data_IF_861851995474
#
_entry.id   IF_861851995474
#
_cell.length_a   1.000
_cell.length_b   1.000
_cell.length_c   1.000
_cell.angle_alpha   90.00
_cell.angle_beta   90.00
_cell.angle_gamma   90.00
#
_symmetry.space_group_name_H-M   'P 1'
#
loop_
_entity.id
_entity.type
_entity.pdbx_description
1 polymer ?
#
# COMPACT_ATOMS: atom_id res chain seq x y z
N UNK A 1 -20.59 -12.13 7.61
CA UNK A 1 -20.03 -11.94 8.56
C UNK A 1 -18.57 -12.05 9.23
N UNK A 2 -17.73 -10.88 8.89
CA UNK A 2 -15.80 -11.63 9.05
C UNK A 2 -15.93 -11.33 10.92
N UNK A 3 -15.24 -12.82 11.38
CA UNK A 3 -15.22 -12.98 12.58
C UNK A 3 -14.13 -11.81 13.31
N UNK A 4 -14.26 -11.29 14.18
CA UNK A 4 -13.84 -10.27 15.01
C UNK A 4 -12.46 -10.15 15.75
N UNK A 5 -12.14 -11.94 15.94
CA UNK A 5 -11.08 -12.78 15.85
C UNK A 5 -9.93 -12.63 14.70
N UNK A 6 -10.21 -12.97 13.23
CA UNK A 6 -9.82 -12.98 12.57
C UNK A 6 -9.16 -11.47 12.08
N UNK A 7 -9.93 -10.28 12.20
CA UNK A 7 -9.69 -9.24 11.56
C UNK A 7 -8.00 -8.38 12.78
N UNK A 8 -8.33 -9.19 14.18
CA UNK A 8 -6.72 -8.66 14.84
C UNK A 8 -5.48 -9.47 14.52
N UNK A 9 -5.91 -10.81 14.23
CA UNK A 9 -5.06 -11.58 14.00
C UNK A 9 -4.36 -10.87 12.07
N UNK A 10 -5.00 -10.54 11.18
CA UNK A 10 -4.45 -10.12 10.38
C UNK A 10 -3.86 -8.27 10.02
N UNK A 11 -3.69 -7.96 11.41
CA UNK A 11 -3.14 -7.01 11.90
C UNK A 11 -2.20 -6.89 12.63
N UNK A 12 -2.06 -7.92 13.19
CA UNK A 12 -0.95 -8.50 14.26
C UNK A 12 0.49 -9.04 13.39
N UNK A 13 -0.14 -10.14 12.29
CA UNK A 13 0.52 -10.77 11.45
C UNK A 13 1.14 -9.20 10.41
N UNK A 14 0.59 -8.25 9.75
CA UNK A 14 0.61 -7.03 8.95
C UNK A 14 2.19 -6.65 9.83
N UNK A 15 1.95 -6.01 11.33
CA UNK A 15 3.05 -5.66 11.73
C UNK A 15 3.81 -6.23 12.49
N UNK A 16 4.18 -7.37 12.11
CA UNK A 16 5.23 -8.52 12.56
C UNK A 16 5.98 -8.28 11.25
N UNK A 17 5.45 -8.34 10.10
CA UNK A 17 6.13 -8.42 8.68
C UNK A 17 6.60 -7.09 8.58
N UNK A 18 5.82 -5.96 9.05
CA UNK A 18 6.15 -4.51 9.21
C UNK A 18 7.84 -4.24 10.19
N UNK A 19 7.48 -4.78 11.40
CA UNK A 19 8.54 -5.14 12.18
C UNK A 19 9.99 -5.59 10.94
N UNK A 20 9.86 -7.31 10.73
CA UNK A 20 11.04 -7.48 9.95
C UNK A 20 11.61 -6.52 8.83
N UNK A 21 10.37 -5.80 8.10
CA UNK A 21 10.67 -5.16 6.72
C UNK A 21 11.55 -3.84 7.18
N UNK A 22 11.22 -3.62 8.18
CA UNK A 22 12.08 -2.17 8.87
C UNK A 22 13.49 -2.53 9.10
N UNK A 23 13.62 -3.81 9.44
CA UNK A 23 15.83 -4.40 9.99
C UNK A 23 15.83 -4.30 8.51
N UNK A 24 15.21 -5.25 7.53
CA UNK A 24 16.10 -5.56 6.35
C UNK A 24 16.40 -4.18 5.62
N UNK A 25 15.07 -2.94 6.11
CA UNK A 25 15.28 -1.89 4.90
C UNK A 25 16.62 -1.10 5.35
N UNK A 26 16.75 -1.09 7.29
CA UNK A 26 17.98 -0.53 7.54
C UNK A 26 19.10 -1.20 7.43
N UNK A 27 19.61 -2.19 7.28
CA UNK A 27 20.16 -3.17 6.98
C UNK A 27 20.59 -3.21 5.29
N UNK A 28 19.92 -2.56 4.41
CA UNK A 28 19.78 -2.65 2.91
C UNK A 28 20.25 -1.31 2.75
N UNK A 29 19.82 -0.45 3.52
CA UNK A 29 20.55 1.13 3.57
C UNK A 29 21.84 1.73 3.50
N UNK A 30 22.19 0.44 5.05
CA UNK A 30 23.40 0.65 5.64
C UNK A 30 24.57 0.37 4.86
N UNK A 31 24.01 -1.19 4.53
CA UNK A 31 25.07 -1.64 2.99
C UNK A 31 24.84 -0.82 1.42
N UNK A 32 23.53 -0.17 1.06
CA UNK A 32 24.19 0.76 0.29
C UNK A 32 25.14 1.99 0.55
N UNK A 33 25.32 2.62 1.62
CA UNK A 33 26.23 3.47 1.74
C UNK A 33 27.47 2.94 2.35
N UNK A 34 27.77 1.79 2.68
CA UNK A 34 29.32 0.91 2.63
C UNK A 34 29.96 1.26 1.51
N UNK A 35 28.87 0.33 0.24
CA UNK A 35 29.42 -0.19 -1.20
C UNK A 35 30.27 0.90 -2.01
N UNK A 36 30.05 2.29 -1.72
CA UNK A 36 30.78 3.38 -2.53
C UNK A 36 32.10 3.42 -1.52
N UNK A 37 32.59 2.69 -0.57
CA UNK A 37 33.80 3.22 0.59
C UNK A 37 34.87 1.96 -0.69
N UNK A 38 33.96 0.31 -0.86
CA UNK A 38 34.75 -0.32 -0.97
C UNK A 38 35.46 -0.45 -2.26
N UNK A 39 36.28 -1.50 -2.52
CA UNK A 39 37.08 -1.21 -3.94
C UNK A 39 37.25 -2.98 -4.09
N UNK A 40 37.14 -3.44 -5.28
CA UNK A 40 37.83 -4.59 -6.17
C UNK A 40 36.29 -6.22 -5.55
N UNK A 41 37.30 -7.16 -4.46
CA UNK A 41 36.21 -8.03 -4.31
C UNK A 41 35.42 -7.48 -3.00
N UNK A 42 35.63 -7.03 -2.34
CA UNK A 42 34.65 -6.63 -0.79
C UNK A 42 34.00 -5.98 -1.18
N UNK A 43 33.84 -5.23 -2.36
CA UNK A 43 32.67 -4.24 -2.85
C UNK A 43 31.87 -5.40 -3.65
N UNK A 44 31.99 -6.11 -4.83
CA UNK A 44 31.23 -7.39 -4.95
C UNK A 44 30.88 -7.78 -3.74
N UNK A 45 31.24 -8.60 -3.19
CA UNK A 45 30.76 -9.14 -1.99
C UNK A 45 29.15 -8.50 -1.18
N UNK A 46 29.48 -6.70 -0.86
CA UNK A 46 28.74 -6.22 -0.60
C UNK A 46 27.14 -5.55 -1.39
N UNK A 47 27.63 -5.51 -3.08
CA UNK A 47 26.65 -5.75 -3.66
C UNK A 47 26.05 -7.31 -3.67
N UNK A 48 26.73 -7.79 -3.82
CA UNK A 48 25.64 -9.23 -3.90
C UNK A 48 25.03 -9.66 -2.55
N UNK A 49 25.30 -9.05 -1.11
CA UNK A 49 24.65 -8.77 -0.16
C UNK A 49 23.14 -7.99 -0.06
N UNK A 50 23.67 -6.42 -0.75
CA UNK A 50 22.62 -5.47 -0.70
C UNK A 50 21.53 -6.35 -1.55
N UNK A 51 21.58 -7.18 -3.05
CA UNK A 51 21.02 -7.87 -3.58
C UNK A 51 19.85 -8.63 -3.38
N UNK A 52 20.89 -9.42 -2.26
CA UNK A 52 20.16 -11.03 -1.26
C UNK A 52 18.54 -9.89 -0.22
N UNK A 53 19.08 -8.47 0.22
CA UNK A 53 18.48 -7.86 1.38
C UNK A 53 17.38 -6.84 0.92
N UNK A 54 17.45 -6.72 -0.93
CA UNK A 54 16.32 -6.21 -1.27
C UNK A 54 15.33 -7.05 -1.64
N UNK A 55 16.02 -8.66 -2.27
CA UNK A 55 15.21 -9.73 -2.34
C UNK A 55 14.44 -9.86 -1.40
N UNK A 56 14.61 -9.71 -0.13
CA UNK A 56 14.69 -10.19 1.18
C UNK A 56 12.66 -8.97 1.70
N UNK A 57 13.27 -7.90 1.28
CA UNK A 57 12.43 -6.52 1.34
C UNK A 57 11.69 -6.92 0.31
N UNK A 58 11.54 -7.39 -0.70
CA UNK A 58 10.64 -7.82 -1.92
C UNK A 58 9.49 -8.34 -1.37
N UNK A 59 9.93 -9.96 -0.82
CA UNK A 59 9.20 -10.73 -0.68
C UNK A 59 8.45 -10.23 0.83
N UNK A 60 8.61 -9.75 1.52
CA UNK A 60 8.15 -9.00 3.06
C UNK A 60 7.16 -8.08 2.69
N UNK A 61 7.64 -7.05 1.49
CA UNK A 61 6.65 -6.59 0.91
C UNK A 61 5.04 -7.23 0.27
N UNK A 62 5.58 -8.44 -0.38
CA UNK A 62 4.77 -8.98 -0.79
C UNK A 62 3.77 -9.96 0.38
N UNK A 63 4.26 -10.56 1.44
CA UNK A 63 3.35 -10.89 2.30
C UNK A 63 2.66 -9.81 3.12
N UNK A 64 3.18 -8.88 3.57
CA UNK A 64 2.33 -7.51 3.94
C UNK A 64 1.13 -6.63 2.75
N UNK A 65 1.34 -7.27 1.52
CA UNK A 65 0.28 -7.11 0.21
C UNK A 65 -0.61 -7.86 0.35
N UNK A 66 -0.46 -9.23 0.96
CA UNK A 66 -1.54 -10.29 1.08
C UNK A 66 -2.29 -9.82 2.42
N UNK A 67 -1.68 -9.73 3.41
CA UNK A 67 -2.26 -9.61 4.53
C UNK A 67 -3.13 -8.43 4.93
N UNK A 68 -2.75 -7.22 4.43
CA UNK A 68 -3.51 -5.76 4.37
C UNK A 68 -5.04 -5.77 3.72
N UNK A 69 -5.16 -7.02 2.90
CA UNK A 69 -6.25 -6.97 2.62
C UNK A 69 -7.63 -7.67 3.57
N UNK A 70 -7.10 -8.83 4.63
CA UNK A 70 -7.74 -9.12 5.94
C UNK A 70 -8.06 -7.82 6.52
N UNK A 71 -7.16 -6.44 6.38
CA UNK A 71 -7.83 -5.73 7.43
C UNK A 71 -8.73 -4.57 7.58
N UNK A 72 -9.27 -4.67 8.13
CA UNK A 72 -10.69 -3.88 7.88
C UNK A 72 -10.69 -2.37 7.48
N UNK A 73 -11.99 -1.80 6.75
CA UNK A 73 -12.23 -0.58 6.35
C UNK A 73 -11.54 0.34 6.94
N UNK A 74 -11.65 0.14 7.94
CA UNK A 74 -11.76 1.33 9.14
C UNK A 74 -10.33 1.87 9.28
N UNK A 75 -9.25 0.77 9.52
CA UNK A 75 -7.71 0.87 9.92
C UNK A 75 -6.87 1.21 8.02
N UNK A 76 -7.85 0.71 7.13
CA UNK A 76 -7.06 0.13 6.18
C UNK A 76 -6.90 1.44 5.39
N UNK A 77 -6.89 2.40 5.64
CA UNK A 77 -6.49 3.76 4.89
C UNK A 77 -5.05 4.29 5.39
N UNK A 78 -5.04 4.27 6.62
CA UNK A 78 -3.66 4.44 6.90
C UNK A 78 -1.93 3.59 6.67
N UNK A 79 -2.82 2.12 6.69
CA UNK A 79 -1.57 0.93 6.35
C UNK A 79 -1.97 1.07 5.09
N UNK A 80 -2.68 1.06 4.23
CA UNK A 80 -2.25 1.53 2.73
C UNK A 80 -1.30 2.35 2.40
N UNK A 81 -1.36 3.82 3.02
CA UNK A 81 -0.36 4.96 3.15
C UNK A 81 0.85 4.86 2.95
N UNK A 82 0.90 3.85 4.53
CA UNK A 82 2.57 3.78 5.22
C UNK A 82 3.20 2.49 3.82
N UNK A 83 1.86 1.15 3.36
CA UNK A 83 2.79 0.10 2.71
C UNK A 83 3.15 1.05 1.08
N UNK A 84 2.23 1.94 0.84
CA UNK A 84 3.02 2.89 -0.40
C UNK A 84 4.21 3.43 -0.42
N UNK A 85 4.29 4.30 0.55
CA UNK A 85 5.47 4.38 1.32
C UNK A 85 7.24 3.32 1.29
N UNK A 86 6.53 2.60 1.92
CA UNK A 86 7.57 1.55 2.28
C UNK A 86 7.96 0.79 0.20
N UNK A 87 6.82 0.36 -0.68
CA UNK A 87 7.26 0.23 -1.94
C UNK A 87 7.78 1.49 -2.56
N UNK A 88 7.75 2.64 -1.92
CA UNK A 88 8.69 3.63 -2.74
C UNK A 88 10.08 3.79 -2.53
N UNK A 89 10.02 3.19 -1.16
CA UNK A 89 11.77 3.73 -0.81
C UNK A 89 12.27 2.21 -1.02
N UNK A 90 11.80 1.10 -0.88
CA UNK A 90 12.55 -0.32 -1.89
C UNK A 90 12.87 0.14 -3.22
N UNK A 91 11.79 0.71 -3.89
CA UNK A 91 12.44 0.70 -5.49
C UNK A 91 13.30 2.13 -5.52
N UNK A 92 13.80 3.13 -4.54
CA UNK A 92 15.12 4.08 -4.69
C UNK A 92 15.72 3.57 -4.14
N UNK A 93 15.65 2.72 -3.22
CA UNK A 93 16.81 1.20 -2.90
C UNK A 93 17.64 0.88 -3.96
N UNK A 94 16.66 0.33 -4.46
CA UNK A 94 16.72 -0.35 -5.72
C UNK A 94 17.61 0.00 -7.03
N UNK A 95 16.84 1.27 -6.98
CA UNK A 95 17.64 1.90 -8.01
C UNK A 95 18.99 2.51 -8.21
N UNK A 96 19.04 2.76 -6.39
CA UNK A 96 21.13 3.21 -5.96
C UNK A 96 21.40 1.67 -6.14
N UNK A 97 20.60 0.85 -5.72
CA UNK A 97 22.10 -0.48 -6.46
C UNK A 97 22.22 -0.88 -7.44
N UNK A 98 21.08 -0.76 -8.05
CA UNK A 98 21.64 -0.61 -9.95
C UNK A 98 22.61 0.25 -10.35
N UNK A 99 22.20 1.73 -10.32
CA UNK A 99 23.92 2.41 -10.09
C UNK A 99 25.31 2.24 -9.76
N UNK A 100 25.01 1.91 -8.40
CA UNK A 100 26.21 1.19 -8.46
C UNK A 100 26.96 0.24 -8.41
N UNK A 101 25.85 -1.10 -9.00
CA UNK A 101 26.49 -2.31 -9.48
C UNK A 101 26.64 -1.65 -11.02
N UNK A 102 26.34 -0.41 -12.02
CA UNK A 102 26.45 -0.49 -12.78
C UNK A 102 27.93 0.12 -13.13
N UNK A 103 28.19 1.18 -12.08
CA UNK A 103 29.32 1.70 -11.94
C UNK A 103 30.68 1.11 -12.47
N UNK A 104 30.52 -0.61 -11.96
CA UNK A 104 31.44 -1.57 -11.85
C UNK A 104 31.82 -1.98 -13.23
N UNK A 105 31.18 -1.69 -14.45
CA UNK A 105 31.26 -2.29 -15.79
C UNK A 105 32.07 -1.09 -16.34
N UNK A 106 32.07 0.16 -15.91
CA UNK A 106 33.37 0.67 -16.60
C UNK A 106 34.56 1.67 -15.70
N UNK A 107 34.23 1.06 -14.57
CA UNK A 107 36.19 1.09 -13.91
C UNK A 107 36.86 -0.12 -14.55
N UNK A 108 36.41 -1.01 -14.21
CA UNK A 108 37.08 -2.28 -15.08
C UNK A 108 37.32 -2.69 -16.34
N UNK A 109 36.78 -1.74 -17.55
CA UNK A 109 36.35 -2.07 -18.63
C UNK A 109 38.02 -1.47 -19.21
N UNK A 110 39.03 -0.73 -18.65
CA UNK A 110 39.94 0.20 -19.68
C UNK A 110 41.31 -0.73 -18.91
N UNK A 111 41.66 -2.02 -18.55
CA UNK A 111 43.07 -2.94 -18.97
C UNK A 111 43.24 -3.33 -19.87
N UNK A 112 42.59 -3.22 -20.66
CA UNK A 112 42.80 -4.09 -22.23
C UNK A 112 42.71 -2.75 -23.15
N UNK A 113 43.84 -2.23 -23.79
CA UNK A 113 45.03 -2.99 -24.53
C UNK A 113 45.90 -2.19 -25.27
N UNK A 114 46.62 -1.10 -24.56
CA UNK A 114 47.55 -0.37 -25.89
C UNK A 114 49.30 -0.98 -25.50
N UNK A 115 49.49 -1.94 -26.43
CA UNK A 115 51.19 -2.07 -26.73
C UNK A 115 51.01 -1.95 -27.97
N UNK A 116 51.90 -1.08 -28.45
CA UNK A 116 52.05 -0.43 -29.58
C UNK A 116 53.10 -0.90 -30.84
N UNK A 117 53.12 -2.28 -30.93
CA UNK A 117 54.22 -3.15 -31.33
C UNK A 117 53.79 -4.12 -32.72
N UNK A 118 52.76 -3.90 -33.17
CA UNK A 118 52.71 -4.18 -34.72
C UNK A 118 52.55 -3.88 -35.97
N UNK A 119 52.86 -4.35 -37.53
CA UNK A 119 52.84 -3.33 -38.24
C UNK A 119 52.36 -2.78 -39.53
N UNK A 120 52.14 -2.21 -39.95
CA UNK A 120 51.16 -1.34 -41.05
C UNK A 120 50.11 -2.69 -41.98
N UNK A 121 50.09 -3.99 -41.68
CA UNK A 121 48.88 -4.99 -42.33
C UNK A 121 47.87 -5.10 -41.43
N UNK A 122 47.94 -4.88 -39.84
CA UNK A 122 47.39 -4.96 -38.75
C UNK A 122 46.01 -3.75 -38.81
N UNK A 123 46.34 -2.41 -39.25
CA UNK A 123 45.83 -1.41 -39.08
C UNK A 123 44.06 -1.76 -40.22
N UNK A 124 44.35 -2.36 -40.93
CA UNK A 124 42.79 -3.04 -41.78
C UNK A 124 41.87 -4.17 -41.68
N UNK A 125 42.82 -4.36 -40.83
CA UNK A 125 42.09 -5.78 -39.35
C UNK A 125 41.66 -4.99 -38.28
N UNK A 126 42.01 -4.12 -37.91
CA UNK A 126 42.02 -3.45 -36.66
C UNK A 126 40.39 -2.61 -37.12
N UNK A 127 40.40 -1.67 -38.60
CA UNK A 127 39.16 -1.16 -38.86
C UNK A 127 38.26 -1.73 -39.11
N UNK A 128 38.48 -3.26 -39.73
CA UNK A 128 37.37 -4.14 -39.69
C UNK A 128 36.72 -4.73 -38.19
N UNK A 129 37.14 -4.91 -37.61
CA UNK A 129 37.20 -5.07 -36.18
C UNK A 129 36.16 -3.85 -35.60
N UNK A 130 37.12 -2.72 -35.93
CA UNK A 130 36.28 -1.81 -35.23
C UNK A 130 34.90 -1.90 -35.85
N UNK A 131 34.76 -1.90 -37.42
CA UNK A 131 33.33 -1.37 -37.98
C UNK A 131 32.29 -2.52 -37.17
N UNK A 132 32.96 -3.97 -36.99
CA UNK A 132 32.10 -5.00 -36.51
C UNK A 132 32.02 -4.99 -35.17
N UNK A 133 32.47 -4.55 -34.28
CA UNK A 133 32.48 -4.20 -33.24
C UNK A 133 31.17 -2.92 -32.68
N UNK A 134 31.31 -1.95 -34.20
CA UNK A 134 30.18 -0.79 -33.92
C UNK A 134 29.18 -1.21 -34.97
N UNK A 135 28.77 -2.00 -35.60
CA UNK A 135 27.86 -2.73 -35.82
C UNK A 135 27.14 -3.67 -34.58
N UNK A 136 27.82 -4.31 -33.91
CA UNK A 136 27.39 -4.82 -32.52
C UNK A 136 26.67 -4.49 -31.63
N UNK A 137 27.06 -3.51 -31.26
CA UNK A 137 26.79 -2.44 -30.35
C UNK A 137 25.54 -1.93 -30.89
N UNK A 138 25.54 -1.21 -31.78
CA UNK A 138 24.49 -0.46 -32.91
C UNK A 138 23.01 -1.56 -32.88
N UNK A 139 23.24 -2.84 -33.01
CA UNK A 139 22.29 -4.18 -33.16
C UNK A 139 21.96 -4.46 -31.69
N UNK A 140 22.69 -4.18 -30.31
CA UNK A 140 22.03 -4.61 -29.25
C UNK A 140 21.34 -3.05 -28.89
N UNK A 141 22.46 -1.63 -29.24
CA UNK A 141 21.25 -0.67 -28.87
C UNK A 141 20.03 -0.81 -29.42
N UNK A 142 19.58 -0.81 -30.64
CA UNK A 142 18.72 -1.38 -31.56
C UNK A 142 17.77 -2.09 -30.09
N UNK A 143 18.35 -3.12 -30.02
CA UNK A 143 17.09 -4.13 -29.62
C UNK A 143 16.92 -3.72 -27.89
N UNK A 144 17.96 -3.08 -27.54
CA UNK A 144 17.59 -2.61 -26.20
C UNK A 144 16.57 -1.49 -26.15
N UNK A 145 15.97 -0.66 -27.78
CA UNK A 145 15.66 0.32 -27.31
C UNK A 145 14.05 -0.37 -27.70
N UNK A 146 14.11 -1.24 -28.84
CA UNK A 146 12.79 -2.22 -29.11
C UNK A 146 12.13 -2.96 -27.45
N UNK A 147 13.38 -3.11 -26.53
CA UNK A 147 12.44 -3.86 -25.27
C UNK A 147 12.34 -2.64 -24.81
N UNK A 148 13.25 -1.11 -24.70
CA UNK A 148 12.64 0.12 -23.86
C UNK A 148 11.02 0.48 -24.48
N UNK A 149 11.05 0.34 -25.58
CA UNK A 149 9.30 0.37 -26.40
C UNK A 149 8.22 -0.19 -25.95
N UNK A 150 8.63 -1.53 -25.83
CA UNK A 150 7.77 -2.80 -25.51
C UNK A 150 7.38 -2.78 -23.84
N UNK A 151 8.09 -2.10 -23.03
CA UNK A 151 7.90 -2.22 -21.47
C UNK A 151 7.25 -0.81 -21.40
N UNK A 152 7.59 0.72 -22.22
CA UNK A 152 6.90 1.53 -22.55
C UNK A 152 5.79 1.44 -22.25
N UNK A 153 4.90 0.65 -23.29
CA UNK A 153 3.76 0.38 -24.30
C UNK A 153 3.05 -0.60 -22.90
N UNK A 154 3.76 -1.36 -22.14
CA UNK A 154 3.04 -2.22 -21.23
C UNK A 154 2.97 -1.26 -20.02
N UNK A 155 3.74 -0.62 -19.52
CA UNK A 155 3.75 0.82 -18.22
C UNK A 155 2.72 1.44 -18.56
N UNK A 156 2.13 2.03 -19.72
CA UNK A 156 1.49 2.71 -20.15
C UNK A 156 0.08 2.08 -20.36
N UNK A 157 -0.13 0.86 -20.81
CA UNK A 157 -1.65 -0.06 -20.55
C UNK A 157 -1.90 -0.18 -19.23
N UNK A 158 -0.28 -0.60 -17.80
CA UNK A 158 -1.06 -0.66 -17.25
C UNK A 158 -1.58 0.76 -16.17
N UNK A 159 -1.09 1.81 -16.64
CA UNK A 159 -1.50 3.19 -16.35
C UNK A 159 -2.74 3.23 -16.79
N UNK A 160 -3.02 2.92 -17.91
CA UNK A 160 -4.84 2.96 -18.48
C UNK A 160 -5.68 2.47 -17.33
N UNK A 161 -4.81 0.85 -17.14
CA UNK A 161 -5.80 0.13 -16.59
C UNK A 161 -5.75 1.22 -14.74
N UNK A 162 -5.18 1.35 -14.58
CA UNK A 162 -5.27 1.71 -12.65
C UNK A 162 -6.08 3.03 -12.93
N UNK A 163 -5.90 3.96 -13.57
CA UNK A 163 -6.64 5.08 -13.95
C UNK A 163 -8.00 4.44 -14.27
N UNK A 164 -8.55 3.53 -15.16
CA UNK A 164 -10.02 3.14 -15.18
C UNK A 164 -10.32 2.84 -13.54
N UNK A 165 -9.36 1.86 -12.66
CA UNK A 165 -10.07 1.32 -11.66
C UNK A 165 -10.18 2.64 -10.59
N UNK A 166 -9.13 3.51 -10.76
CA UNK A 166 -9.39 4.98 -9.74
C UNK A 166 -10.50 5.65 -10.22
N UNK A 167 -10.43 5.58 -11.66
CA UNK A 167 -12.62 6.08 -11.64
C UNK A 167 -13.35 5.59 -11.08
N UNK A 168 -13.54 3.96 -11.20
CA UNK A 168 -14.65 2.90 -10.70
C UNK A 168 -14.69 2.82 -9.31
N UNK A 169 -13.13 3.26 -8.43
CA UNK A 169 -13.71 3.62 -7.23
C UNK A 169 -13.89 4.43 -6.92
N UNK A 170 -14.13 5.84 -7.46
CA UNK A 170 -14.52 7.60 -7.17
C UNK A 170 -15.79 7.60 -7.41
N UNK A 171 -16.60 6.53 -8.53
CA UNK A 171 -17.70 6.32 -8.95
C UNK A 171 -18.37 5.49 -7.27
N UNK A 172 -18.19 4.51 -6.91
CA UNK A 172 -18.21 3.44 -5.82
C UNK A 172 -18.23 4.58 -4.40
N UNK A 173 -17.14 5.35 -4.47
CA UNK A 173 -17.30 6.41 -2.71
C UNK A 173 -18.14 7.39 -3.08
N UNK A 174 -18.86 8.13 -4.36
CA UNK A 174 -19.81 9.00 -4.10
C UNK A 174 -20.97 8.06 -4.25
N UNK A 175 -21.17 6.83 -4.70
CA UNK A 175 -22.45 6.05 -3.98
C UNK A 175 -22.49 5.81 -2.68
N UNK A 176 -21.49 5.66 -2.63
CA UNK A 176 -21.56 4.83 -0.78
C UNK A 176 -21.75 6.36 0.17
N UNK A 177 -21.44 7.66 -0.18
CA UNK A 177 -21.73 8.57 0.31
C UNK A 177 -23.50 9.36 -0.20
N UNK A 178 -23.46 8.91 -0.67
CA UNK A 178 -25.11 9.17 -1.24
C UNK A 178 -25.87 8.30 -0.42
N UNK A 179 -25.51 7.24 -0.38
CA UNK A 179 -26.22 6.12 0.12
C UNK A 179 -26.30 6.77 1.84
N UNK A 180 -25.25 6.84 2.27
CA UNK A 180 -24.68 7.19 3.94
C UNK A 180 -25.95 8.80 3.98
N UNK A 181 -26.32 9.51 3.21
CA UNK A 181 -27.09 10.71 3.54
C UNK A 181 -28.42 10.42 3.40
N UNK A 182 -28.97 9.72 2.49
CA UNK A 182 -29.87 9.29 2.43
C UNK A 182 -30.19 8.10 3.75
N UNK A 183 -29.32 7.72 4.52
CA UNK A 183 -29.36 6.83 6.05
C UNK A 183 -29.93 7.98 6.58
N UNK A 184 -28.81 8.81 6.66
CA UNK A 184 -29.10 9.98 7.87
C UNK A 184 -30.63 10.06 7.85
N UNK A 185 -31.43 10.26 6.91
CA UNK A 185 -32.55 11.08 6.46
C UNK A 185 -33.54 10.10 7.24
N UNK A 186 -33.77 8.16 7.00
CA UNK A 186 -34.17 7.52 7.36
C UNK A 186 -33.92 7.69 8.88
N UNK A 187 -32.78 7.43 9.38
CA UNK A 187 -32.85 7.44 11.22
C UNK A 187 -33.69 8.67 11.71
N UNK A 188 -33.24 10.17 11.32
CA UNK A 188 -34.10 10.98 11.42
C UNK A 188 -35.75 10.51 11.77
N UNK A 189 -36.10 10.02 10.55
CA UNK A 189 -37.30 10.12 10.48
C UNK A 189 -37.68 9.06 11.90
N UNK A 190 -36.94 7.88 12.00
CA UNK A 190 -37.24 6.92 12.55
C UNK A 190 -37.14 7.19 14.52
N UNK A 191 -35.97 7.64 14.53
CA UNK A 191 -35.87 9.05 15.82
C UNK A 191 -37.51 9.67 16.38
N UNK A 192 -37.69 10.32 14.95
CA UNK A 192 -38.85 11.46 14.93
C UNK A 192 -40.18 10.58 15.27
N UNK A 193 -40.62 9.49 14.59
CA UNK A 193 -41.43 8.13 15.05
C UNK A 193 -41.23 7.23 16.54
N UNK A 194 -40.26 7.12 17.00
CA UNK A 194 -40.15 6.79 17.94
C UNK A 194 -40.37 7.79 19.60
N UNK A 195 -39.78 9.14 19.28
CA UNK A 195 -40.23 10.24 19.95
C UNK A 195 -41.47 10.41 20.09
N UNK A 196 -42.49 10.15 18.92
CA UNK A 196 -44.34 10.33 19.09
C UNK A 196 -44.54 9.17 20.21
N UNK A 197 -43.99 8.20 19.68
CA UNK A 197 -44.10 7.05 20.51
C UNK A 197 -44.11 6.75 21.97
N UNK A 198 -43.23 7.31 22.44
CA UNK A 198 -42.81 7.44 23.80
C UNK A 198 -43.49 8.86 24.22
N UNK A 199 -43.43 9.57 23.81
CA UNK A 199 -44.93 10.99 24.10
C UNK A 199 -46.37 10.24 24.34
N UNK A 200 -46.87 9.62 23.63
CA UNK A 200 -48.20 9.16 24.20
C UNK A 200 -48.20 7.97 25.14
N UNK A 201 -46.87 7.68 25.36
CA UNK A 201 -46.77 6.17 25.92
C UNK A 201 -46.70 7.19 27.66
N UNK A 202 -46.36 8.22 27.75
CA UNK A 202 -45.57 9.06 29.07
C UNK A 202 -47.30 9.53 29.39
N UNK A 203 -48.08 10.22 28.12
CA UNK A 203 -49.60 10.48 28.50
C UNK A 203 -50.36 9.43 28.73
N UNK A 204 -50.82 8.60 28.17
CA UNK A 204 -51.39 7.30 28.52
C UNK A 204 -51.09 7.10 30.20
N UNK A 205 -49.84 7.00 30.32
CA UNK A 205 -48.84 6.60 31.67
C UNK A 205 -49.14 7.06 32.98
N UNK A 206 -49.48 8.86 32.48
CA UNK A 206 -50.11 10.04 33.54
C UNK A 206 -50.96 9.87 33.51
N UNK A 207 -52.32 9.68 32.39
CA UNK A 207 -54.27 9.29 32.73
C UNK A 207 -53.87 8.24 33.63
N UNK A 208 -53.26 7.42 33.51
CA UNK A 208 -53.93 6.00 33.78
C UNK A 208 -53.44 6.33 35.99
N UNK A 209 -52.50 7.28 36.33
CA UNK A 209 -51.96 7.36 37.16
C UNK A 209 -53.09 8.53 37.73
N UNK A 210 -53.69 9.07 37.45
CA UNK A 210 -54.76 10.10 37.61
C UNK A 210 -55.96 9.41 37.93
N UNK A 211 -56.43 8.22 36.86
CA UNK A 211 -57.62 7.73 37.38
C UNK A 211 -57.38 7.10 38.99
N UNK A 212 -56.34 6.37 38.75
CA UNK A 212 -56.14 5.77 40.00
C UNK A 212 -56.10 6.73 41.17
N UNK A 213 -55.35 7.74 41.42
CA UNK A 213 -55.91 8.64 42.37
C UNK A 213 -57.07 9.00 42.70
N UNK A 214 -57.94 9.49 41.56
CA UNK A 214 -59.06 9.94 41.86
C UNK A 214 -60.12 8.59 42.40
N UNK A 215 -60.03 7.43 42.11
CA UNK A 215 -60.63 6.38 42.11
C UNK A 215 -60.45 6.26 44.08
N UNK A 216 -59.15 6.31 44.52
CA UNK A 216 -58.84 6.46 45.70
C UNK A 216 -59.50 7.55 46.84
N UNK A 217 -59.22 8.53 46.21
CA UNK A 217 -59.84 9.79 46.89
C UNK A 217 -61.39 9.24 46.98
N UNK A 218 -62.02 9.03 45.96
CA UNK A 218 -63.53 8.84 46.05
C UNK A 218 -63.87 7.85 47.52
N UNK A 219 -62.86 6.53 47.40
CA UNK A 219 -63.23 5.71 48.06
C UNK A 219 -62.84 6.28 49.54
N UNK A 220 -61.66 7.28 49.89
CA UNK A 220 -61.29 7.55 51.39
C UNK A 220 -62.25 8.41 51.84
N UNK A 221 -63.17 9.22 50.50
CA UNK A 221 -64.38 9.96 50.81
C UNK A 221 -66.02 9.32 51.42
N UNK A 222 -66.28 8.31 50.85
CA UNK A 222 -67.25 7.45 51.02
C UNK A 222 -66.86 6.99 52.40
N UNK A 223 -65.69 6.46 52.67
CA UNK A 223 -65.34 5.81 53.61
C UNK A 223 -65.50 6.51 55.13
N UNK A 224 -65.20 7.73 54.91
CA UNK A 224 -65.52 8.94 55.82
C UNK A 224 -66.37 9.11 55.71
N UNK A 225 -67.52 9.69 54.92
CA UNK A 225 -68.74 9.89 54.86
C UNK A 225 -69.92 8.83 55.51
N UNK A 226 -69.38 7.14 55.69
CA UNK A 226 -70.03 6.56 56.05
C UNK A 226 -69.69 6.18 57.78
N UNK A 227 -68.69 6.62 58.31
CA UNK A 227 -68.04 6.75 60.08
C UNK A 227 -68.52 7.91 60.18
N UNK A 228 -68.87 8.87 59.84
CA UNK A 228 -69.34 10.05 60.03
C UNK A 228 -71.02 10.32 60.60
#
# INVERSE_FOLDING_TARGET
MANPLDTDAGSELFNSYETEFKLVQADLTQKLDQIPELSGEPRKAAINQAERALEEADELLGQMRLEKQNIPSASRTKVNQRFRNYETDTDRARRKLRSLADDRAALFGTRYTDDPSSGAGDAQLEQRQQLLAGTERLDRSTQRLRASQALANETEAIGAHTLGELHQQRTRIQHVNDTFLESETYVDRSVKTLRGMARRMATNRVITIAIITILVLLIIAVVWAKFR
#
